data_IF_621609919215
#
_entry.id   IF_621609919215
#
_cell.length_a   1.000
_cell.length_b   1.000
_cell.length_c   1.000
_cell.angle_alpha   90.00
_cell.angle_beta   90.00
_cell.angle_gamma   90.00
#
_symmetry.space_group_name_H-M   'P 1'
#
loop_
_entity.id
_entity.type
_entity.pdbx_description
1 polymer ?
#
# COMPACT_ATOMS: atom_id res chain seq x y z
N UNK A 1 44.41 48.95 0.08
CA UNK A 1 43.57 49.30 -1.23
C UNK A 1 42.57 48.35 -1.74
N UNK A 2 42.91 46.88 -1.57
CA UNK A 2 42.14 45.82 -2.01
C UNK A 2 41.18 44.77 -0.99
N UNK A 3 41.69 45.34 0.56
CA UNK A 3 41.31 45.03 1.45
C UNK A 3 39.74 45.12 1.51
N UNK A 4 39.23 46.45 1.44
CA UNK A 4 38.42 46.90 1.45
C UNK A 4 37.21 46.87 0.34
N UNK A 5 37.68 46.59 -0.48
CA UNK A 5 36.78 46.02 -2.17
C UNK A 5 36.09 44.78 -1.86
N UNK A 6 37.08 44.05 -1.08
CA UNK A 6 36.27 42.34 -1.13
C UNK A 6 35.24 42.40 0.10
N UNK A 7 35.39 43.30 1.07
CA UNK A 7 34.46 43.32 2.12
C UNK A 7 33.15 44.10 1.52
N UNK A 8 32.95 45.45 0.66
CA UNK A 8 31.91 45.44 0.27
C UNK A 8 31.41 44.64 -0.77
N UNK A 9 31.53 43.52 -1.30
CA UNK A 9 31.34 42.66 -2.17
C UNK A 9 30.80 41.44 -1.72
N UNK A 10 31.15 41.15 -0.09
CA UNK A 10 30.45 39.82 0.42
C UNK A 10 29.64 40.89 1.08
N UNK A 11 29.67 42.00 1.45
CA UNK A 11 28.10 42.74 1.74
C UNK A 11 27.24 42.64 0.92
N UNK A 12 27.17 42.90 -0.87
CA UNK A 12 26.38 43.35 -1.24
C UNK A 12 26.14 41.39 -1.44
N UNK A 13 26.69 40.59 -1.73
CA UNK A 13 26.88 39.60 -1.69
C UNK A 13 25.28 38.94 -1.00
N UNK A 14 25.35 38.88 0.99
CA UNK A 14 24.56 38.79 1.85
C UNK A 14 24.16 39.24 1.59
N UNK A 15 23.60 41.01 1.61
CA UNK A 15 22.51 41.79 1.58
C UNK A 15 21.56 41.23 0.24
N UNK A 16 22.19 40.95 -1.07
CA UNK A 16 20.89 40.06 -2.25
C UNK A 16 20.48 38.76 -1.83
N UNK A 17 21.13 37.83 -0.75
CA UNK A 17 20.93 36.63 -0.78
C UNK A 17 19.76 36.82 0.62
N UNK A 18 20.01 37.33 1.51
CA UNK A 18 18.90 38.00 2.40
C UNK A 18 17.40 38.62 1.65
N UNK A 19 17.83 39.21 0.64
CA UNK A 19 16.49 40.43 0.05
C UNK A 19 15.58 39.08 -1.17
N UNK A 20 16.44 37.89 -1.05
CA UNK A 20 15.61 36.81 -1.89
C UNK A 20 14.82 35.88 -1.18
N UNK A 21 15.47 35.97 -0.02
CA UNK A 21 14.75 34.50 1.40
C UNK A 21 13.73 35.66 1.68
N UNK A 22 13.42 36.87 2.22
CA UNK A 22 12.59 37.49 2.73
C UNK A 22 10.91 37.29 2.23
N UNK A 23 11.23 37.22 0.89
CA UNK A 23 9.78 36.93 -0.27
C UNK A 23 9.52 35.54 0.45
N UNK A 24 9.78 34.76 0.73
CA UNK A 24 9.46 33.53 0.97
C UNK A 24 8.72 33.61 2.41
N UNK A 25 7.49 33.05 2.59
CA UNK A 25 6.98 33.24 3.86
C UNK A 25 6.73 31.92 3.93
N UNK A 26 7.83 31.60 4.49
CA UNK A 26 8.10 29.40 4.70
C UNK A 26 6.70 29.23 6.13
N UNK A 27 6.35 30.23 6.66
CA UNK A 27 4.98 30.09 7.08
C UNK A 27 3.64 29.81 6.40
N UNK A 28 3.65 30.40 5.33
CA UNK A 28 2.75 29.94 4.11
C UNK A 28 2.09 28.70 3.49
N UNK A 29 3.75 28.18 3.64
CA UNK A 29 3.73 26.45 2.76
C UNK A 29 3.34 25.75 3.63
N UNK A 30 3.39 25.99 4.74
CA UNK A 30 3.29 24.85 5.85
C UNK A 30 1.57 25.05 6.44
N UNK A 31 0.71 26.34 6.16
CA UNK A 31 -0.23 26.37 6.23
C UNK A 31 -1.37 25.82 5.40
N UNK A 32 -1.52 25.64 3.87
CA UNK A 32 -1.75 25.44 3.06
C UNK A 32 -2.41 23.69 3.19
N UNK A 33 -3.71 23.13 3.82
CA UNK A 33 -3.94 22.03 4.06
C UNK A 33 -4.81 22.01 3.00
N UNK A 34 -4.84 22.59 1.87
CA UNK A 34 -5.59 22.00 0.89
C UNK A 34 -4.70 22.19 0.00
N UNK A 35 -4.18 21.51 -0.89
CA UNK A 35 -3.55 20.75 -1.87
C UNK A 35 -4.24 19.76 -1.65
N UNK A 36 -5.96 19.79 -2.63
CA UNK A 36 -6.75 19.39 -2.53
C UNK A 36 -6.07 18.39 -3.84
N UNK A 37 -5.44 17.09 -3.92
CA UNK A 37 -4.52 16.13 -4.34
C UNK A 37 -5.90 15.81 -5.80
N UNK A 38 -5.64 15.72 -7.13
CA UNK A 38 -6.60 15.39 -7.61
C UNK A 38 -6.60 13.62 -8.09
N UNK A 39 -7.35 13.84 -7.34
CA UNK A 39 -7.78 12.18 -7.64
C UNK A 39 -8.50 11.63 -8.82
N UNK A 40 -8.66 12.68 -9.71
CA UNK A 40 -9.84 12.11 -11.07
C UNK A 40 -8.91 11.08 -11.77
N UNK A 41 -7.63 11.04 -11.75
CA UNK A 41 -6.82 10.03 -12.40
C UNK A 41 -6.74 8.43 -11.52
N UNK A 42 -7.22 8.61 -10.36
CA UNK A 42 -7.13 7.42 -9.82
C UNK A 42 -7.93 6.82 -9.65
N UNK A 43 -7.61 4.86 -9.94
CA UNK A 43 -8.81 4.36 -9.96
C UNK A 43 -9.14 3.76 -8.45
N UNK A 44 -9.84 3.84 -7.38
CA UNK A 44 -10.79 3.08 -6.53
C UNK A 44 -10.60 2.16 -6.79
N UNK A 45 -10.01 0.80 -5.62
CA UNK A 45 -10.06 -0.34 -5.18
C UNK A 45 -11.74 -0.74 -5.31
N UNK A 46 -11.86 -1.89 -5.62
CA UNK A 46 -13.07 -2.33 -6.17
C UNK A 46 -14.00 -2.91 -4.77
N UNK A 47 -15.30 -2.99 -4.33
CA UNK A 47 -15.63 -3.56 -3.31
C UNK A 47 -15.75 -4.97 -3.68
N UNK A 48 -15.12 -5.96 -2.38
CA UNK A 48 -15.22 -6.99 -2.30
C UNK A 48 -16.09 -8.23 -2.48
N UNK A 49 -16.43 -8.82 -3.71
CA UNK A 49 -17.52 -9.43 -3.84
C UNK A 49 -17.03 -10.68 -4.26
N UNK A 50 -18.20 -11.78 -3.69
CA UNK A 50 -17.84 -13.50 -4.43
C UNK A 50 -16.92 -13.69 -3.23
N UNK A 51 -16.66 -13.25 -2.26
CA UNK A 51 -15.93 -14.23 -0.93
C UNK A 51 -16.71 -15.69 -0.77
N UNK A 52 -15.77 -16.88 -1.15
CA UNK A 52 -15.91 -17.82 -0.72
C UNK A 52 -15.43 -18.44 0.68
N UNK A 53 -14.58 -17.60 1.18
CA UNK A 53 -14.30 -17.61 2.60
C UNK A 53 -13.34 -17.04 3.46
N UNK A 54 -13.07 -16.96 4.96
CA UNK A 54 -12.44 -15.77 5.14
C UNK A 54 -11.54 -16.61 6.70
N UNK A 55 -10.23 -16.19 6.52
CA UNK A 55 -9.31 -17.12 7.90
C UNK A 55 -8.73 -15.54 8.25
N UNK A 56 -8.44 -15.60 9.61
CA UNK A 56 -8.23 -14.62 10.58
C UNK A 56 -9.03 -13.14 10.39
N UNK A 57 -10.25 -13.25 9.90
CA UNK A 57 -11.58 -12.23 9.55
C UNK A 57 -12.50 -13.14 9.59
N UNK A 58 -13.83 -12.39 9.68
CA UNK A 58 -15.27 -12.69 9.24
C UNK A 58 -15.91 -11.81 8.42
N UNK A 59 -17.01 -12.36 8.16
CA UNK A 59 -17.56 -11.49 6.95
C UNK A 59 -18.24 -10.03 7.65
N UNK A 60 -18.81 -10.27 9.24
CA UNK A 60 -19.02 -8.93 10.04
C UNK A 60 -17.75 -8.22 9.80
N UNK A 61 -16.68 -8.54 9.99
CA UNK A 61 -15.73 -7.98 10.74
C UNK A 61 -14.81 -7.34 9.16
N UNK A 62 -14.76 -7.67 8.08
CA UNK A 62 -13.74 -7.42 6.98
C UNK A 62 -14.15 -5.82 6.16
N UNK A 63 -14.90 -5.27 6.28
CA UNK A 63 -15.21 -4.26 5.73
C UNK A 63 -14.83 -2.93 7.07
N UNK A 64 -15.44 -3.52 8.21
CA UNK A 64 -14.80 -2.35 9.50
C UNK A 64 -13.28 -2.80 9.99
N UNK A 65 -12.59 -3.57 9.59
CA UNK A 65 -11.30 -3.61 9.33
C UNK A 65 -10.47 -2.78 8.35
N UNK A 66 -11.13 -2.69 7.32
CA UNK A 66 -10.50 -2.00 6.10
C UNK A 66 -10.91 -0.59 5.98
N UNK A 67 -12.07 -0.04 6.68
CA UNK A 67 -12.20 1.12 6.85
C UNK A 67 -11.36 2.39 7.19
N UNK A 68 -11.05 3.36 6.25
CA UNK A 68 -10.06 4.05 6.75
C UNK A 68 -8.67 3.99 7.13
N UNK A 69 -8.22 2.91 6.76
CA UNK A 69 -7.02 2.53 6.35
C UNK A 69 -5.73 2.33 5.10
N UNK A 70 -4.93 2.47 5.46
CA UNK A 70 -4.22 2.06 4.20
C UNK A 70 -4.04 0.38 3.80
N UNK A 71 -4.58 0.19 2.50
CA UNK A 71 -5.16 -1.33 2.23
C UNK A 71 -3.73 -2.09 1.76
N UNK A 72 -2.92 -3.06 1.96
CA UNK A 72 -2.39 -3.70 0.95
C UNK A 72 -3.06 -4.88 0.50
N UNK A 73 -3.88 -5.17 -0.60
CA UNK A 73 -4.16 -6.10 -1.48
C UNK A 73 -3.12 -7.14 -1.87
N UNK A 74 -2.73 -8.64 -1.28
CA UNK A 74 -1.86 -9.86 -1.94
C UNK A 74 -2.62 -10.55 -2.80
N UNK A 75 -3.05 -10.74 -3.72
CA UNK A 75 -3.02 -11.45 -4.73
C UNK A 75 -2.09 -12.68 -4.62
N UNK A 76 -2.84 -13.82 -4.12
CA UNK A 76 -1.42 -14.90 -3.79
C UNK A 76 -2.36 -16.35 -3.74
N UNK A 77 -1.96 -17.59 -4.52
CA UNK A 77 -2.23 -18.62 -4.28
C UNK A 77 -0.88 -19.80 -3.42
N UNK A 78 -1.60 -20.81 -2.07
CA UNK A 78 -0.57 -21.13 -1.63
C UNK A 78 0.75 -22.25 -2.38
N UNK A 79 0.46 -22.59 -3.15
CA UNK A 79 0.99 -23.24 -4.43
C UNK A 79 2.17 -22.36 -5.31
N UNK A 80 2.29 -21.84 -5.08
CA UNK A 80 3.14 -20.22 -6.01
C UNK A 80 4.32 -20.69 -5.34
N UNK A 81 5.08 -20.23 -6.15
CA UNK A 81 6.36 -20.10 -5.40
C UNK A 81 7.14 -19.02 -5.23
N UNK A 82 6.34 -18.39 -6.03
CA UNK A 82 6.86 -16.80 -5.76
C UNK A 82 6.17 -16.01 -5.15
N UNK A 83 4.39 -16.19 -4.81
CA UNK A 83 4.11 -16.00 -3.76
C UNK A 83 4.50 -16.14 -2.17
N UNK A 84 4.68 -17.10 -2.42
CA UNK A 84 5.49 -17.99 -0.94
C UNK A 84 6.30 -17.17 -0.54
N UNK A 85 7.37 -16.76 -1.66
CA UNK A 85 9.08 -15.66 -1.28
C UNK A 85 8.65 -14.54 -0.72
N UNK A 86 7.57 -14.07 -1.06
CA UNK A 86 6.73 -12.64 -0.52
C UNK A 86 6.60 -12.88 0.76
N UNK A 87 5.92 -14.01 1.51
CA UNK A 87 5.08 -13.90 2.58
C UNK A 87 6.16 -13.60 3.98
N UNK A 88 7.03 -13.86 3.78
CA UNK A 88 7.79 -13.33 5.14
C UNK A 88 7.99 -11.91 4.85
N UNK A 89 7.64 -11.06 4.19
CA UNK A 89 8.08 -9.46 3.80
C UNK A 89 6.81 -9.39 4.43
N UNK A 90 5.73 -9.95 3.74
CA UNK A 90 4.45 -9.67 4.41
C UNK A 90 4.00 -8.90 5.75
N UNK A 91 4.33 -10.84 6.32
CA UNK A 91 4.39 -10.77 7.80
C UNK A 91 4.92 -10.09 8.57
N UNK A 92 6.43 -9.49 8.14
CA UNK A 92 7.26 -8.10 8.98
C UNK A 92 6.50 -7.12 8.80
N UNK A 93 6.18 -6.57 7.56
CA UNK A 93 5.21 -5.79 7.78
C UNK A 93 3.74 -5.59 8.62
N UNK A 94 3.29 -6.32 8.32
CA UNK A 94 1.71 -6.74 8.81
C UNK A 94 1.99 -6.61 10.55
N UNK A 95 3.31 -7.09 11.34
CA UNK A 95 3.62 -6.85 12.32
C UNK A 95 4.13 -5.42 12.83
N UNK A 96 4.97 -4.81 12.04
CA UNK A 96 5.11 -3.11 11.92
C UNK A 96 4.78 -2.03 11.91
N UNK A 97 3.66 -2.46 11.14
CA UNK A 97 2.64 -1.64 10.58
C UNK A 97 1.37 -1.28 10.97
N UNK A 98 0.70 -2.67 11.24
CA UNK A 98 -0.64 -3.01 11.89
C UNK A 98 -1.32 -1.70 12.77
N UNK A 99 -0.04 -1.10 13.87
CA UNK A 99 -0.31 -0.35 14.79
C UNK A 99 -0.36 1.04 14.15
N UNK A 100 0.06 1.24 13.07
CA UNK A 100 0.27 2.69 12.35
C UNK A 100 -0.47 2.90 11.62
N UNK A 101 -1.99 2.04 10.97
CA UNK A 101 -3.09 1.91 10.38
C UNK A 101 -3.00 1.07 8.92
N UNK A 102 -1.70 0.23 8.24
CA UNK A 102 -1.92 -0.81 7.45
C UNK A 102 -2.44 -1.61 7.80
N UNK A 103 -3.13 -2.28 6.70
CA UNK A 103 -3.80 -3.73 6.64
C UNK A 103 -3.74 -4.32 5.72
N UNK A 104 -2.99 -5.39 5.56
CA UNK A 104 -2.61 -6.49 4.65
C UNK A 104 -3.73 -7.22 4.45
N UNK A 105 -4.65 -7.37 3.43
CA UNK A 105 -5.49 -8.36 2.85
C UNK A 105 -5.21 -9.28 2.08
N UNK A 106 -4.36 -10.58 2.04
CA UNK A 106 -4.37 -11.69 1.66
C UNK A 106 -5.61 -12.27 0.34
N UNK A 107 -5.61 -12.13 -0.43
CA UNK A 107 -6.42 -12.57 -1.47
C UNK A 107 -6.09 -13.66 -2.18
N UNK A 108 -5.98 -15.02 -1.17
CA UNK A 108 -6.58 -16.20 -2.23
C UNK A 108 -7.20 -16.66 -3.43
N UNK A 109 -6.47 -16.43 -4.45
CA UNK A 109 -7.22 -16.83 -6.00
C UNK A 109 -6.86 -17.67 -6.33
N UNK A 110 -7.72 -19.35 -6.46
CA UNK A 110 -6.84 -20.19 -6.95
C UNK A 110 -6.36 -20.56 -8.47
N UNK A 111 -5.11 -21.03 -8.76
CA UNK A 111 -4.95 -20.75 -10.21
C UNK A 111 -5.21 -22.72 -10.83
N UNK A 112 -5.27 -23.63 -9.11
CA UNK A 112 -5.49 -24.86 -9.40
C UNK A 112 -6.99 -25.54 -8.90
N UNK A 113 -7.72 -26.63 -8.98
CA UNK A 113 -8.81 -27.12 -8.39
C UNK A 113 -8.71 -27.30 -7.19
N UNK A 114 -7.59 -28.12 -6.55
CA UNK A 114 -7.24 -27.89 -5.41
C UNK A 114 -6.71 -27.04 -4.69
N UNK A 115 -6.38 -26.23 -4.58
CA UNK A 115 -6.34 -24.85 -4.06
C UNK A 115 -8.03 -24.09 -3.09
N UNK A 116 -9.05 -24.43 -4.51
CA UNK A 116 -10.16 -23.81 -3.76
C UNK A 116 -10.64 -24.54 -2.26
N UNK A 117 -10.08 -25.59 -2.34
CA UNK A 117 -10.27 -26.23 -0.58
C UNK A 117 -9.98 -24.95 0.26
N UNK A 118 -10.94 -24.85 1.58
CA UNK A 118 -11.07 -24.16 2.50
C UNK A 118 -9.99 -24.52 3.54
N UNK A 119 -9.20 -25.97 3.88
CA UNK A 119 -9.08 -26.50 5.03
C UNK A 119 -7.26 -26.29 4.32
N UNK A 120 -7.10 -26.38 3.30
CA UNK A 120 -5.78 -26.50 2.51
C UNK A 120 -5.29 -24.60 2.58
N UNK A 121 -6.18 -23.79 2.39
CA UNK A 121 -5.83 -22.71 2.56
C UNK A 121 -5.57 -21.98 4.20
N UNK A 122 -6.20 -22.63 5.02
CA UNK A 122 -6.32 -22.81 6.70
C UNK A 122 -4.79 -23.35 7.11
N UNK A 123 -4.41 -24.27 6.14
CA UNK A 123 -3.18 -24.99 6.42
C UNK A 123 -2.13 -24.34 6.23
N UNK A 124 -2.38 -23.57 5.26
CA UNK A 124 -1.08 -22.72 4.34
C UNK A 124 -0.87 -21.53 4.97
N UNK A 125 -1.90 -20.70 5.59
CA UNK A 125 -1.68 -19.65 6.39
C UNK A 125 -1.49 -19.70 7.77
N UNK A 126 -1.71 -21.14 8.18
CA UNK A 126 -0.47 -21.36 9.75
C UNK A 126 0.48 -21.83 9.31
N UNK A 127 1.03 -22.79 8.27
CA UNK A 127 2.25 -23.01 7.89
C UNK A 127 3.12 -21.67 7.63
N UNK A 128 2.95 -20.72 6.91
CA UNK A 128 3.53 -19.95 6.10
C UNK A 128 3.43 -18.64 7.05
N UNK A 129 2.96 -18.51 8.71
CA UNK A 129 2.61 -17.58 9.64
C UNK A 129 2.04 -16.49 9.08
N UNK A 130 0.63 -16.32 8.26
CA UNK A 130 -0.06 -15.17 8.05
C UNK A 130 -0.73 -15.12 9.43
N UNK A 131 -0.92 -13.92 10.09
CA UNK A 131 -2.12 -13.29 10.69
C UNK A 131 -2.90 -12.10 10.17
N UNK A 132 -2.94 -11.66 9.36
CA UNK A 132 -3.67 -10.64 8.72
C UNK A 132 -4.82 -11.34 8.51
N UNK A 133 -5.84 -10.46 7.99
CA UNK A 133 -6.90 -10.83 7.45
C UNK A 133 -6.65 -11.90 5.73
N UNK A 134 -7.24 -12.85 5.52
CA UNK A 134 -7.21 -13.70 4.13
C UNK A 134 -8.54 -14.04 3.79
N UNK A 135 -8.60 -13.44 2.42
CA UNK A 135 -10.39 -14.07 1.96
C UNK A 135 -9.73 -14.98 0.76
N UNK A 136 -10.91 -15.92 0.40
CA UNK A 136 -10.75 -16.62 -0.51
C UNK A 136 -11.79 -16.20 -1.72
N UNK A 137 -11.02 -15.75 -3.14
CA UNK A 137 -11.57 -15.53 -4.25
C UNK A 137 -11.79 -16.94 -5.24
N UNK A 138 -12.72 -17.69 -5.01
CA UNK A 138 -12.43 -19.14 -5.60
C UNK A 138 -13.78 -18.90 -7.37
N UNK A 139 -13.94 -18.08 -7.33
CA UNK A 139 -14.63 -17.97 -8.55
C UNK A 139 -13.87 -16.96 -9.40
N UNK A 140 -12.71 -16.11 -8.74
CA UNK A 140 -12.26 -14.97 -8.97
C UNK A 140 -12.84 -13.51 -9.81
N UNK A 141 -13.85 -13.30 -8.57
CA UNK A 141 -14.72 -12.06 -9.14
C UNK A 141 -13.78 -10.82 -8.75
N UNK A 142 -13.42 -11.33 -7.09
CA UNK A 142 -11.89 -9.96 -7.09
C UNK A 142 -11.12 -9.83 -7.81
N UNK A 143 -10.62 -11.44 -8.14
CA UNK A 143 -9.44 -11.19 -9.12
C UNK A 143 -9.89 -10.40 -10.52
N UNK A 144 -11.35 -9.95 -11.09
CA UNK A 144 -11.37 -9.73 -12.32
C UNK A 144 -11.85 -8.33 -12.31
N UNK A 145 -12.46 -7.63 -11.10
CA UNK A 145 -12.80 -6.49 -10.75
C UNK A 145 -11.16 -5.95 -10.38
N UNK A 146 -10.38 -6.67 -9.59
CA UNK A 146 -8.93 -5.76 -9.77
C UNK A 146 -8.25 -5.68 -11.39
N UNK A 147 -9.19 -6.13 -12.09
CA UNK A 147 -8.16 -6.53 -13.62
C UNK A 147 -6.51 -6.86 -13.80
N UNK A 148 -6.78 -7.95 -12.38
CA UNK A 148 -5.59 -8.84 -12.14
C UNK A 148 -5.60 -9.87 -13.09
N UNK A 149 -4.10 -10.53 -13.40
CA UNK A 149 -3.42 -11.20 -14.85
C UNK A 149 -2.35 -12.20 -14.13
N UNK A 150 -1.64 -12.15 -12.46
CA UNK A 150 -0.37 -12.24 -12.58
C UNK A 150 -0.95 -12.83 -10.94
N UNK A 151 0.25 -13.43 -10.46
CA UNK A 151 0.49 -14.11 -9.02
C UNK A 151 1.73 -14.03 -8.72
N UNK A 152 2.43 -13.22 -7.81
CA UNK A 152 1.84 -12.62 -7.04
C UNK A 152 1.75 -11.43 -7.83
N UNK A 153 0.48 -10.49 -7.33
CA UNK A 153 0.50 -9.26 -7.49
C UNK A 153 -0.21 -8.38 -6.33
N UNK A 154 0.43 -7.17 -5.59
CA UNK A 154 0.13 -6.31 -4.73
C UNK A 154 -0.65 -4.82 -5.64
N UNK A 155 -1.30 -4.90 -4.74
CA UNK A 155 -1.68 -3.40 -4.44
C UNK A 155 -2.56 -2.58 -3.68
N UNK A 156 -1.85 -0.94 -2.80
CA UNK A 156 -1.71 -0.27 -1.98
C UNK A 156 -2.67 0.87 -2.40
N UNK A 157 -4.05 0.60 -1.31
CA UNK A 157 -4.50 2.09 -1.67
C UNK A 157 -4.55 2.20 -0.34
N UNK A 158 -4.85 3.85 -0.03
CA UNK A 158 -5.22 4.98 0.44
C UNK A 158 -5.92 4.21 1.64
N UNK A 159 -6.19 5.23 2.75
CA UNK A 159 -7.40 5.71 3.72
C UNK A 159 -8.54 5.68 2.78
N UNK A 160 -8.73 6.23 2.01
CA UNK A 160 -10.05 6.50 0.88
C UNK A 160 -10.26 5.61 0.15
N UNK A 161 -9.14 4.49 -0.04
CA UNK A 161 -9.35 2.99 -0.87
C UNK A 161 -9.04 3.76 -2.54
N UNK A 162 -8.38 4.81 -2.75
CA UNK A 162 -7.84 4.84 -4.10
C UNK A 162 -6.76 3.77 -4.17
N UNK A 163 -6.30 3.29 -5.17
CA UNK A 163 -5.13 2.54 -5.53
C UNK A 163 -4.26 3.43 -5.90
N UNK A 164 -2.71 3.98 -4.68
CA UNK A 164 -1.66 4.25 -5.20
C UNK A 164 -0.54 3.80 -5.91
N UNK A 165 -0.53 2.46 -5.88
CA UNK A 165 0.78 2.07 -6.18
C UNK A 165 0.40 0.27 -6.19
N UNK A 166 0.93 -0.14 -7.32
CA UNK A 166 0.97 -1.52 -7.85
C UNK A 166 2.33 -2.42 -8.20
N UNK A 167 2.50 -3.48 -7.68
CA UNK A 167 3.68 -4.55 -8.36
C UNK A 167 3.30 -5.93 -8.55
N UNK A 168 4.17 -5.95 -9.48
CA UNK A 168 3.57 -7.49 -10.44
C UNK A 168 5.10 -8.36 -9.84
N UNK A 169 4.88 -9.67 -9.68
CA UNK A 169 5.65 -10.54 -9.19
C UNK A 169 6.14 -10.50 -7.81
N UNK A 170 7.61 -10.97 -7.66
CA UNK A 170 8.20 -10.92 -6.09
C UNK A 170 9.55 -10.10 -6.75
N UNK A 171 10.04 -9.41 -5.68
CA UNK A 171 11.16 -8.26 -5.50
C UNK A 171 10.53 -6.91 -4.85
N UNK A 172 11.60 -5.90 -5.22
CA UNK A 172 11.13 -4.61 -4.36
C UNK A 172 10.83 -4.24 -3.37
N UNK A 173 11.16 -5.19 -1.84
CA UNK A 173 11.04 -5.26 -0.92
C UNK A 173 11.83 -4.33 -0.17
#
# INVERSE_FOLDING_TARGET
KYASIFFAIIAVGIFSISYYYEGVDLKRITTDESVIEDKTFLKKSPQLQGISGYINTSQEEIDTQLEGKVVLYDFWTYSCINCIRTLPYLTEWDEKYSDDGLVILGIHTPEFEFEKKYENVVFATKKFGIKYPVIQDNDKEIWNDFQNRYWPRKYIADHEGYIRFDHIGEGAY
#
